data_IF_824454725816
#
_entry.id   IF_824454725816
#
_cell.length_a   1.000
_cell.length_b   1.000
_cell.length_c   1.000
_cell.angle_alpha   90.00
_cell.angle_beta   90.00
_cell.angle_gamma   90.00
#
_symmetry.space_group_name_H-M   'P 1'
#
loop_
_entity.id
_entity.type
_entity.pdbx_description
1 polymer ?
#
# COMPACT_ATOMS: atom_id res chain seq x y z
N UNK A 1 -18.54 -25.40 -26.40
CA UNK A 1 -17.32 -26.12 -27.21
C UNK A 1 -16.40 -25.39 -26.91
N UNK A 2 -15.35 -25.51 -26.18
CA UNK A 2 -14.06 -25.30 -26.06
C UNK A 2 -13.01 -26.25 -26.93
N UNK A 3 -12.04 -25.37 -27.63
CA UNK A 3 -11.04 -26.61 -27.46
C UNK A 3 -10.04 -25.51 -26.14
N UNK A 4 -9.29 -26.27 -25.59
CA UNK A 4 -8.68 -27.58 -25.52
C UNK A 4 -7.22 -27.59 -25.70
N UNK A 5 -6.43 -27.15 -24.56
CA UNK A 5 -5.53 -27.41 -23.39
C UNK A 5 -3.88 -28.15 -24.42
N UNK A 6 -3.11 -27.18 -24.16
CA UNK A 6 -1.73 -26.44 -24.99
C UNK A 6 -0.78 -26.61 -23.71
N UNK A 7 -1.22 -27.56 -22.42
CA UNK A 7 -0.42 -27.93 -21.17
C UNK A 7 -0.10 -29.24 -21.18
N UNK A 8 0.51 -29.54 -21.78
CA UNK A 8 1.80 -30.92 -21.86
C UNK A 8 2.25 -30.88 -20.52
N UNK A 9 1.61 -31.69 -19.79
CA UNK A 9 2.17 -31.30 -18.21
C UNK A 9 4.04 -31.81 -18.60
N UNK A 10 5.05 -31.44 -17.87
CA UNK A 10 5.87 -31.62 -17.71
C UNK A 10 6.85 -33.29 -17.48
N UNK A 11 6.25 -33.96 -17.51
CA UNK A 11 6.13 -35.49 -17.00
C UNK A 11 6.05 -36.12 -18.47
N UNK A 12 5.75 -36.00 -19.24
CA UNK A 12 5.47 -36.47 -20.77
C UNK A 12 6.32 -35.91 -21.84
N UNK A 13 6.91 -35.13 -21.80
CA UNK A 13 8.85 -34.40 -22.24
C UNK A 13 9.37 -35.59 -22.19
N UNK A 14 10.02 -35.97 -21.09
CA UNK A 14 10.61 -37.46 -20.39
C UNK A 14 10.45 -38.28 -20.80
N UNK A 15 8.80 -39.25 -21.12
CA UNK A 15 8.38 -40.24 -21.81
C UNK A 15 8.97 -40.18 -23.04
N UNK A 16 8.38 -39.31 -24.03
CA UNK A 16 8.48 -38.75 -25.36
C UNK A 16 10.02 -38.75 -25.87
N UNK A 17 11.32 -38.59 -24.79
CA UNK A 17 12.72 -38.71 -25.02
C UNK A 17 13.15 -39.98 -24.76
N UNK A 18 12.89 -40.59 -23.32
CA UNK A 18 12.94 -41.88 -23.12
C UNK A 18 12.90 -43.21 -24.28
N UNK A 19 11.68 -43.11 -24.80
CA UNK A 19 11.00 -43.82 -26.16
C UNK A 19 11.93 -43.62 -27.23
N UNK A 20 12.40 -42.60 -27.56
CA UNK A 20 13.47 -41.97 -28.81
C UNK A 20 14.54 -42.84 -28.59
N UNK A 21 15.05 -42.55 -27.29
CA UNK A 21 16.58 -43.09 -26.40
C UNK A 21 16.43 -44.44 -26.78
N UNK A 22 15.36 -45.90 -26.47
CA UNK A 22 15.19 -46.95 -26.20
C UNK A 22 15.05 -47.67 -27.74
N UNK A 23 13.94 -46.78 -28.60
CA UNK A 23 14.10 -47.32 -30.22
C UNK A 23 15.46 -47.11 -30.75
N UNK A 24 16.42 -46.31 -30.17
CA UNK A 24 17.81 -46.44 -31.56
C UNK A 24 18.90 -46.86 -30.64
N UNK A 25 18.95 -46.95 -29.29
CA UNK A 25 19.72 -47.74 -28.56
C UNK A 25 19.54 -49.33 -28.35
N UNK A 26 18.16 -49.90 -28.03
CA UNK A 26 18.15 -50.59 -27.52
C UNK A 26 17.46 -50.49 -25.68
N UNK A 27 16.83 -51.34 -24.65
CA UNK A 27 16.67 -51.23 -23.07
C UNK A 27 17.43 -51.30 -22.48
N UNK A 28 18.84 -52.15 -23.08
CA UNK A 28 19.95 -52.26 -22.16
C UNK A 28 21.06 -52.03 -22.77
N UNK A 29 21.15 -50.84 -23.60
CA UNK A 29 22.76 -50.44 -24.29
C UNK A 29 23.49 -51.01 -24.41
N UNK A 30 23.22 -52.03 -25.49
CA UNK A 30 23.98 -52.92 -26.00
C UNK A 30 24.21 -52.51 -27.25
N UNK A 31 25.00 -52.13 -28.18
CA UNK A 31 25.35 -52.46 -29.42
C UNK A 31 25.47 -53.70 -30.10
N UNK A 32 24.73 -54.16 -31.25
CA UNK A 32 25.39 -55.29 -32.26
C UNK A 32 26.38 -55.24 -33.18
N UNK A 33 27.16 -55.89 -32.54
CA UNK A 33 28.86 -55.83 -32.94
C UNK A 33 29.91 -55.32 -31.83
N UNK A 34 30.80 -56.21 -31.63
CA UNK A 34 31.76 -56.52 -30.94
C UNK A 34 32.74 -55.01 -30.53
N UNK A 35 32.50 -53.85 -29.85
CA UNK A 35 33.20 -52.90 -29.50
C UNK A 35 33.18 -52.77 -27.98
N UNK A 36 33.81 -51.83 -27.38
CA UNK A 36 34.24 -51.54 -26.00
C UNK A 36 33.06 -50.34 -25.65
N UNK A 37 31.86 -50.13 -24.76
CA UNK A 37 31.48 -48.83 -24.46
C UNK A 37 31.80 -47.52 -24.50
N UNK A 38 30.93 -47.02 -25.79
CA UNK A 38 31.55 -45.93 -25.97
C UNK A 38 30.54 -44.31 -24.64
N UNK A 39 30.70 -44.18 -24.01
CA UNK A 39 30.07 -42.63 -22.96
C UNK A 39 29.63 -42.06 -24.04
N UNK A 40 28.26 -41.58 -23.90
CA UNK A 40 27.54 -40.66 -25.03
C UNK A 40 27.19 -39.66 -23.93
N UNK A 41 27.56 -38.35 -23.72
CA UNK A 41 27.27 -37.06 -23.34
C UNK A 41 26.36 -36.34 -23.93
N UNK A 42 25.32 -35.85 -22.89
CA UNK A 42 24.20 -34.63 -24.00
C UNK A 42 24.80 -33.27 -22.43
N UNK A 43 24.89 -32.29 -23.37
CA UNK A 43 24.59 -30.79 -23.61
C UNK A 43 23.22 -30.06 -23.39
N UNK A 44 23.02 -29.71 -22.68
CA UNK A 44 21.70 -28.74 -22.92
C UNK A 44 22.10 -27.60 -22.96
N UNK A 45 21.71 -26.64 -23.70
CA UNK A 45 21.56 -25.00 -24.25
C UNK A 45 20.31 -24.66 -23.83
N UNK A 46 20.56 -24.09 -22.71
CA UNK A 46 19.10 -23.25 -22.38
C UNK A 46 18.77 -21.73 -22.96
N UNK A 47 19.30 -21.36 -24.00
CA UNK A 47 19.44 -20.19 -24.53
C UNK A 47 18.71 -20.59 -25.84
N UNK A 48 18.57 -21.65 -26.35
CA UNK A 48 17.77 -21.99 -27.53
C UNK A 48 17.15 -23.05 -27.31
N UNK A 49 17.11 -23.99 -26.25
CA UNK A 49 16.25 -25.16 -26.48
C UNK A 49 16.93 -26.75 -27.09
N UNK A 50 17.72 -26.79 -27.60
CA UNK A 50 18.51 -27.50 -28.49
C UNK A 50 19.15 -28.53 -27.40
N UNK A 51 19.29 -29.88 -28.23
CA UNK A 51 20.08 -30.61 -27.33
C UNK A 51 20.71 -31.45 -28.64
N UNK A 52 22.23 -31.22 -28.13
CA UNK A 52 23.35 -31.91 -29.24
C UNK A 52 24.22 -32.67 -28.29
N UNK A 53 23.65 -33.79 -29.10
CA UNK A 53 24.38 -35.24 -28.94
C UNK A 53 25.78 -35.47 -29.58
N UNK A 54 26.80 -35.56 -28.48
CA UNK A 54 28.16 -36.07 -29.28
C UNK A 54 28.81 -37.07 -28.79
N UNK A 55 29.30 -38.00 -29.70
CA UNK A 55 29.89 -39.44 -29.73
C UNK A 55 31.08 -39.17 -29.04
N UNK A 56 31.96 -39.44 -28.26
CA UNK A 56 33.33 -39.23 -28.00
C UNK A 56 33.88 -40.39 -28.41
N UNK A 57 35.03 -40.53 -29.15
CA UNK A 57 35.38 -41.76 -29.44
C UNK A 57 36.71 -42.31 -28.36
N UNK A 58 36.83 -43.04 -28.54
CA UNK A 58 37.58 -44.07 -27.48
C UNK A 58 39.37 -43.96 -27.24
N UNK A 59 39.54 -43.48 -25.92
CA UNK A 59 40.68 -42.78 -26.11
C UNK A 59 41.65 -43.98 -25.76
N UNK A 60 42.62 -44.01 -27.08
CA UNK A 60 43.90 -44.91 -27.50
C UNK A 60 45.14 -44.40 -26.52
N UNK A 61 44.85 -45.21 -25.64
CA UNK A 61 46.34 -44.97 -24.54
C UNK A 61 47.47 -44.91 -25.36
N UNK A 62 48.33 -43.97 -25.58
CA UNK A 62 49.81 -44.31 -26.23
C UNK A 62 50.62 -44.30 -24.96
N UNK A 63 51.53 -44.97 -24.85
CA UNK A 63 52.46 -44.65 -23.42
C UNK A 63 53.58 -43.99 -23.74
N UNK A 64 53.16 -42.97 -23.51
CA UNK A 64 54.57 -41.74 -23.34
C UNK A 64 54.71 -41.16 -22.21
N UNK A 65 56.74 -41.87 -21.89
CA UNK A 65 57.16 -41.81 -21.34
C UNK A 65 57.03 -39.83 -21.07
N UNK A 66 56.97 -39.73 -19.52
CA UNK A 66 57.30 -38.68 -18.72
C UNK A 66 58.28 -38.01 -18.57
N UNK A 67 58.15 -36.35 -18.85
CA UNK A 67 59.36 -35.74 -18.05
C UNK A 67 58.43 -35.42 -17.13
N UNK A 68 58.57 -35.42 -15.63
CA UNK A 68 58.16 -35.07 -14.59
C UNK A 68 58.45 -33.89 -13.63
N UNK A 69 58.07 -32.77 -15.05
CA UNK A 69 58.21 -31.26 -14.46
C UNK A 69 56.63 -30.53 -15.07
N UNK A 70 56.14 -31.72 -14.83
CA UNK A 70 54.12 -30.61 -14.87
C UNK A 70 53.40 -31.16 -13.69
N UNK A 71 53.91 -31.45 -13.07
CA UNK A 71 52.72 -32.19 -11.61
C UNK A 71 52.23 -30.81 -10.91
N UNK A 72 53.06 -29.67 -11.01
CA UNK A 72 52.76 -28.61 -10.30
C UNK A 72 51.84 -27.59 -10.82
N UNK A 73 51.62 -27.49 -12.10
CA UNK A 73 51.14 -26.91 -13.04
C UNK A 73 48.96 -27.39 -13.12
N UNK A 74 49.34 -28.56 -13.43
CA UNK A 74 48.06 -29.46 -12.94
C UNK A 74 47.21 -29.06 -11.50
N UNK A 75 47.93 -29.44 -10.32
CA UNK A 75 47.41 -29.13 -9.24
C UNK A 75 46.77 -27.75 -9.23
N UNK A 76 47.76 -26.32 -9.97
CA UNK A 76 46.98 -25.17 -9.42
C UNK A 76 45.84 -24.86 -10.08
N UNK A 77 45.51 -25.38 -11.57
CA UNK A 77 44.70 -25.28 -12.48
C UNK A 77 43.18 -25.82 -12.08
N UNK A 78 43.33 -27.29 -11.06
CA UNK A 78 42.48 -27.68 -10.35
C UNK A 78 41.83 -26.77 -8.75
N UNK A 79 43.01 -26.31 -8.18
CA UNK A 79 42.49 -25.64 -7.50
C UNK A 79 41.94 -23.91 -7.70
N UNK A 80 42.19 -24.08 -8.97
CA UNK A 80 41.58 -22.14 -9.24
C UNK A 80 40.21 -22.64 -9.77
N UNK A 81 39.92 -23.69 -10.28
CA UNK A 81 38.64 -24.22 -10.97
C UNK A 81 37.94 -24.79 -9.49
N UNK A 82 38.49 -25.24 -8.73
CA UNK A 82 37.56 -25.54 -7.55
C UNK A 82 37.05 -24.46 -6.36
N UNK A 83 38.16 -23.22 -6.67
CA UNK A 83 37.97 -21.69 -6.26
C UNK A 83 37.08 -20.57 -7.01
N UNK A 84 37.08 -21.05 -8.09
CA UNK A 84 35.99 -20.43 -9.06
C UNK A 84 34.59 -21.11 -8.98
N UNK A 85 34.21 -22.01 -8.29
CA UNK A 85 33.23 -22.81 -8.18
C UNK A 85 32.28 -22.27 -6.69
N UNK A 86 33.23 -21.95 -5.88
CA UNK A 86 32.58 -21.46 -4.97
C UNK A 86 32.02 -19.89 -5.24
N UNK A 87 32.13 -19.51 -6.32
CA UNK A 87 30.94 -18.03 -6.59
C UNK A 87 29.57 -18.20 -7.66
N UNK A 88 29.31 -19.66 -7.14
CA UNK A 88 27.79 -19.64 -7.80
C UNK A 88 26.71 -19.16 -6.32
N UNK A 89 26.92 -17.66 -6.63
CA UNK A 89 25.54 -17.23 -5.46
C UNK A 89 24.45 -17.62 -6.07
N UNK A 90 23.55 -18.68 -6.03
CA UNK A 90 22.13 -18.87 -6.34
C UNK A 90 21.09 -18.35 -5.36
N UNK A 91 21.47 -16.61 -6.37
CA UNK A 91 20.55 -15.58 -5.53
C UNK A 91 19.68 -16.03 -5.63
N UNK A 92 18.96 -16.49 -4.11
CA UNK A 92 18.00 -16.69 -3.74
C UNK A 92 16.68 -15.11 -4.05
N UNK A 93 15.91 -15.29 -5.04
CA UNK A 93 15.12 -14.82 -5.62
C UNK A 93 14.07 -13.67 -4.40
N UNK A 94 14.11 -13.13 -3.71
CA UNK A 94 13.64 -13.18 -2.33
C UNK A 94 12.95 -11.92 -2.92
N UNK A 95 11.49 -12.32 -2.79
CA UNK A 95 10.18 -12.13 -3.35
C UNK A 95 10.22 -10.86 -2.29
N UNK A 96 10.37 -9.68 -2.94
CA UNK A 96 9.86 -8.29 -2.81
C UNK A 96 8.12 -8.24 -2.15
N UNK A 97 7.57 -8.71 -2.96
CA UNK A 97 6.41 -8.54 -2.33
C UNK A 97 6.29 -8.63 -0.73
N UNK A 98 7.17 -9.43 0.17
CA UNK A 98 6.72 -9.81 1.64
C UNK A 98 7.35 -8.86 2.41
N UNK A 99 7.65 -7.93 1.45
CA UNK A 99 8.50 -6.65 1.61
C UNK A 99 7.67 -5.37 1.55
N UNK A 100 6.52 -5.62 1.01
CA UNK A 100 5.67 -4.52 0.67
C UNK A 100 5.01 -3.63 1.64
N UNK A 101 5.13 -2.03 2.09
CA UNK A 101 4.60 -1.90 3.38
C UNK A 101 3.18 -1.67 3.29
N UNK A 102 2.46 -1.64 1.78
CA UNK A 102 0.97 -1.80 1.75
C UNK A 102 0.45 -3.02 2.72
N UNK A 103 1.04 -4.19 2.04
CA UNK A 103 0.45 -5.42 3.04
C UNK A 103 0.44 -4.92 4.40
N UNK A 104 1.32 -4.88 5.07
CA UNK A 104 1.89 -4.55 6.52
C UNK A 104 1.32 -3.64 7.16
N UNK A 105 0.80 -2.45 6.35
CA UNK A 105 0.66 -1.28 7.50
C UNK A 105 -1.15 -0.81 5.62
N UNK A 106 -1.45 -1.44 5.68
CA UNK A 106 -3.06 -1.01 4.95
C UNK A 106 -4.07 -0.11 5.20
N UNK A 107 -3.91 1.05 4.54
CA UNK A 107 -4.98 2.13 4.68
C UNK A 107 -6.41 0.73 4.68
N UNK A 108 -6.87 1.04 5.99
CA UNK A 108 -8.36 0.66 6.31
C UNK A 108 -9.40 2.08 6.24
N UNK A 109 -10.56 1.71 5.91
CA UNK A 109 -11.59 2.45 5.87
C UNK A 109 -12.27 2.16 6.70
N UNK A 110 -13.16 3.08 8.10
CA UNK A 110 -13.63 3.05 9.36
C UNK A 110 -14.81 4.09 9.42
N UNK A 111 -15.77 4.02 9.96
CA UNK A 111 -16.88 4.90 9.95
C UNK A 111 -16.54 5.37 11.64
N UNK A 112 -15.75 6.55 11.88
CA UNK A 112 -15.67 7.40 13.26
C UNK A 112 -16.44 8.57 13.38
N UNK A 113 -16.39 8.66 14.50
CA UNK A 113 -17.39 10.04 15.39
C UNK A 113 -16.10 11.07 14.67
N UNK A 114 -16.92 12.10 14.18
CA UNK A 114 -16.20 13.47 14.36
C UNK A 114 -16.71 14.50 15.69
N UNK A 115 -15.93 14.55 16.59
CA UNK A 115 -16.45 14.83 18.13
C UNK A 115 -15.70 16.55 18.00
N UNK A 116 -16.73 17.47 18.32
CA UNK A 116 -16.41 19.06 18.61
C UNK A 116 -17.06 19.34 19.96
N UNK A 117 -16.17 19.85 20.74
CA UNK A 117 -16.63 20.30 21.90
C UNK A 117 -16.10 21.44 21.93
N UNK A 118 -17.31 22.11 22.68
CA UNK A 118 -18.06 23.71 22.70
C UNK A 118 -17.77 24.20 23.82
N UNK A 119 -16.76 25.23 24.17
CA UNK A 119 -16.54 25.75 25.66
C UNK A 119 -17.62 26.69 26.18
N UNK A 120 -18.81 26.18 27.09
CA UNK A 120 -19.93 26.65 27.64
C UNK A 120 -19.08 27.53 28.76
N UNK A 121 -19.22 28.57 28.85
CA UNK A 121 -18.92 29.43 30.65
C UNK A 121 -20.30 29.20 31.33
N UNK A 122 -20.18 29.08 32.59
CA UNK A 122 -21.75 29.76 33.45
C UNK A 122 -21.94 31.01 33.27
N UNK A 123 -21.46 31.69 32.91
CA UNK A 123 -21.81 33.52 32.46
C UNK A 123 -21.41 33.94 31.74
N UNK A 124 -22.60 33.27 29.93
CA UNK A 124 -22.69 34.11 29.11
C UNK A 124 -23.82 33.94 28.54
N UNK A 125 -23.78 34.59 27.46
CA UNK A 125 -24.66 34.10 26.16
C UNK A 125 -25.05 32.42 25.86
N UNK A 126 -26.04 32.41 25.73
CA UNK A 126 -26.45 31.03 25.00
C UNK A 126 -25.83 30.53 24.10
N UNK A 127 -25.45 31.70 23.20
CA UNK A 127 -24.89 31.62 21.60
C UNK A 127 -23.80 32.96 21.81
N UNK A 128 -22.78 32.27 21.59
CA UNK A 128 -21.10 33.83 21.56
C UNK A 128 -21.28 33.37 20.04
N UNK A 129 -20.23 34.56 19.46
CA UNK A 129 -19.84 34.78 18.05
C UNK A 129 -18.94 33.58 17.84
N UNK A 130 -17.92 32.79 18.40
CA UNK A 130 -17.47 32.51 18.78
C UNK A 130 -17.73 30.87 18.28
N UNK A 131 -18.78 30.10 18.75
CA UNK A 131 -19.66 29.24 19.51
C UNK A 131 -20.14 28.84 18.04
N UNK A 132 -21.08 30.05 17.49
CA UNK A 132 -21.50 30.21 16.46
C UNK A 132 -20.53 29.94 14.98
N UNK A 133 -19.67 30.61 15.04
CA UNK A 133 -18.71 30.33 14.04
C UNK A 133 -18.05 28.61 14.09
N UNK A 134 -17.99 28.50 15.34
CA UNK A 134 -17.53 26.85 15.40
C UNK A 134 -18.40 25.88 14.91
N UNK A 135 -20.02 26.38 15.13
CA UNK A 135 -21.03 25.50 14.85
C UNK A 135 -21.41 25.51 13.25
N UNK A 136 -21.09 27.04 12.14
CA UNK A 136 -20.93 27.17 11.18
C UNK A 136 -20.05 25.84 10.12
N UNK A 137 -18.63 26.34 10.80
CA UNK A 137 -17.57 25.42 10.03
C UNK A 137 -17.93 23.76 10.43
N UNK A 138 -18.42 23.31 11.58
CA UNK A 138 -19.09 22.18 11.55
C UNK A 138 -19.81 21.52 10.58
N UNK A 139 -21.02 22.48 10.68
CA UNK A 139 -22.06 22.66 9.62
C UNK A 139 -21.37 22.13 8.33
N UNK A 140 -20.71 22.42 7.75
CA UNK A 140 -19.39 23.23 6.61
C UNK A 140 -19.00 21.33 6.66
N UNK A 141 -18.38 21.04 7.66
CA UNK A 141 -18.08 19.92 7.70
C UNK A 141 -18.76 18.44 7.40
N UNK A 142 -20.17 18.54 8.19
CA UNK A 142 -21.23 17.95 7.95
C UNK A 142 -21.34 17.36 6.87
N UNK A 143 -21.80 18.68 5.51
CA UNK A 143 -22.50 18.54 4.62
C UNK A 143 -21.44 18.32 3.79
N UNK A 144 -20.36 18.55 3.86
CA UNK A 144 -19.14 17.99 2.92
C UNK A 144 -18.72 16.23 3.54
N UNK A 145 -18.61 15.40 4.05
CA UNK A 145 -18.01 14.72 5.05
C UNK A 145 -19.12 13.66 5.86
N UNK A 146 -20.08 14.25 6.32
CA UNK A 146 -20.77 13.88 7.37
C UNK A 146 -22.08 12.93 7.04
N UNK A 147 -21.77 11.56 7.67
CA UNK A 147 -22.97 10.38 7.45
C UNK A 147 -23.72 10.49 8.74
N UNK A 148 -24.92 9.77 8.83
CA UNK A 148 -25.44 9.87 9.77
C UNK A 148 -26.23 10.97 10.22
N UNK A 149 -26.45 11.09 11.39
CA UNK A 149 -27.36 11.94 12.11
C UNK A 149 -26.36 12.95 13.31
N UNK A 150 -26.22 13.94 13.25
CA UNK A 150 -25.92 15.18 14.40
C UNK A 150 -26.27 14.47 15.91
N UNK A 151 -25.86 14.16 16.57
CA UNK A 151 -26.07 14.37 18.50
C UNK A 151 -25.25 15.56 18.80
N UNK A 152 -26.27 16.18 20.01
CA UNK A 152 -25.73 17.15 20.14
C UNK A 152 -25.74 16.41 22.17
N UNK A 153 -24.45 16.17 22.85
CA UNK A 153 -24.45 16.15 23.89
C UNK A 153 -24.32 17.02 25.04
N UNK A 154 -25.32 17.06 26.06
CA UNK A 154 -25.49 18.16 27.21
C UNK A 154 -25.09 17.41 28.06
N UNK A 155 -23.78 18.03 28.93
CA UNK A 155 -23.58 17.82 30.55
C UNK A 155 -24.44 18.18 31.06
N UNK A 156 -24.97 16.94 32.38
CA UNK A 156 -25.74 16.84 33.29
C UNK A 156 -25.31 16.85 34.79
N UNK A 157 -25.35 17.31 35.81
CA UNK A 157 -24.64 17.36 36.82
C UNK A 157 -23.43 18.13 37.01
N UNK A 158 -22.91 18.96 36.22
CA UNK A 158 -21.97 20.02 35.86
C UNK A 158 -22.39 21.28 36.67
N UNK A 159 -21.28 22.10 36.58
CA UNK A 159 -21.64 23.87 37.24
C UNK A 159 -22.30 24.35 36.27
N UNK A 160 -22.21 24.03 35.19
CA UNK A 160 -22.09 25.04 34.01
C UNK A 160 -23.60 24.20 33.49
N UNK A 161 -24.22 23.51 33.91
CA UNK A 161 -25.65 22.57 33.40
C UNK A 161 -27.16 23.46 32.74
N UNK A 162 -26.94 24.62 33.34
CA UNK A 162 -28.32 25.50 32.79
C UNK A 162 -27.67 26.20 31.96
N UNK A 163 -26.73 26.87 31.77
CA UNK A 163 -26.01 27.39 31.03
C UNK A 163 -25.79 26.43 29.29
N UNK A 164 -25.09 25.37 29.58
CA UNK A 164 -25.01 24.25 28.82
C UNK A 164 -26.37 24.04 28.07
N UNK A 165 -27.43 23.87 28.90
CA UNK A 165 -29.23 23.36 28.71
C UNK A 165 -29.41 24.49 27.46
N UNK A 166 -28.98 26.05 28.03
CA UNK A 166 -29.25 27.01 27.13
C UNK A 166 -28.59 26.87 25.68
N UNK A 167 -27.31 26.34 25.35
CA UNK A 167 -26.36 26.78 24.65
C UNK A 167 -26.92 25.28 23.81
N UNK A 168 -27.09 23.97 24.44
CA UNK A 168 -27.60 22.96 23.28
C UNK A 168 -28.71 23.36 22.34
N UNK A 169 -29.64 24.24 23.41
CA UNK A 169 -30.91 24.37 22.12
C UNK A 169 -30.64 25.57 21.07
N UNK A 170 -30.12 26.57 21.90
CA UNK A 170 -29.48 27.23 20.59
C UNK A 170 -28.74 27.00 19.41
N UNK A 171 -27.57 26.18 19.56
CA UNK A 171 -27.24 25.32 18.76
C UNK A 171 -27.89 23.96 17.76
N UNK A 172 -28.90 23.57 18.48
CA UNK A 172 -30.21 23.16 17.84
C UNK A 172 -30.82 23.88 16.84
N UNK A 173 -30.86 25.10 17.43
CA UNK A 173 -31.79 26.28 16.40
C UNK A 173 -31.06 26.39 15.25
N UNK A 174 -29.71 26.80 15.30
CA UNK A 174 -28.58 26.81 14.01
C UNK A 174 -28.71 25.78 13.51
N UNK A 175 -28.27 24.86 14.49
CA UNK A 175 -27.81 23.54 12.97
C UNK A 175 -29.61 23.87 11.83
N UNK A 176 -30.36 23.91 12.44
CA UNK A 176 -31.55 23.80 11.92
C UNK A 176 -31.94 24.91 11.20
N UNK A 177 -31.59 25.84 11.09
CA UNK A 177 -31.46 27.07 10.33
C UNK A 177 -30.37 26.89 9.39
N UNK A 178 -28.84 26.56 9.42
CA UNK A 178 -28.07 25.87 8.23
C UNK A 178 -28.42 24.35 7.93
N UNK A 179 -30.30 24.64 7.53
CA UNK A 179 -30.37 23.14 6.78
C UNK A 179 -30.43 21.83 7.59
N UNK A 180 -29.97 21.33 8.55
CA UNK A 180 -29.66 20.24 9.17
C UNK A 180 -30.86 19.48 9.46
N UNK A 181 -31.85 18.88 8.62
CA UNK A 181 -33.10 18.63 9.03
C UNK A 181 -33.61 17.79 10.50
N UNK A 182 -34.40 18.67 10.90
CA UNK A 182 -34.49 17.53 12.43
C UNK A 182 -34.53 16.51 12.99
N UNK A 183 -34.90 15.76 12.21
CA UNK A 183 -34.98 14.41 12.28
C UNK A 183 -33.05 13.41 12.23
N UNK A 184 -32.45 14.41 11.55
CA UNK A 184 -30.73 14.17 11.85
C UNK A 184 -30.35 14.76 12.67
N UNK A 185 -30.77 15.60 13.32
CA UNK A 185 -30.01 16.12 15.13
C UNK A 185 -30.96 15.23 16.11
N UNK A 186 -30.28 14.42 16.88
CA UNK A 186 -30.49 13.73 18.18
C UNK A 186 -29.68 15.39 19.26
N UNK A 187 -30.67 14.70 20.29
CA UNK A 187 -30.06 15.74 21.78
C UNK A 187 -30.28 14.40 22.36
N UNK A 188 -29.12 14.13 23.08
CA UNK A 188 -28.27 13.01 24.87
C UNK A 188 -27.94 14.13 25.53
N UNK A 189 -28.23 14.11 27.04
CA UNK A 189 -27.72 14.46 28.28
C UNK A 189 -26.37 13.33 28.54
N UNK A 190 -25.46 13.97 29.22
CA UNK A 190 -23.82 12.73 29.26
C UNK A 190 -24.16 13.24 30.75
N UNK A 191 -23.45 12.12 31.61
CA UNK A 191 -23.28 12.64 32.95
C UNK A 191 -21.61 13.05 33.09
N UNK A 192 -21.77 14.00 34.38
CA UNK A 192 -20.65 14.41 34.99
C UNK A 192 -20.56 14.30 36.28
N UNK A 193 -19.81 13.90 36.85
CA UNK A 193 -20.33 13.44 38.33
C UNK A 193 -19.59 14.40 39.40
N UNK A 194 -19.28 15.82 38.78
CA UNK A 194 -18.78 16.45 39.92
C UNK A 194 -19.26 17.63 39.55
N UNK A 195 -20.49 18.51 40.08
CA UNK A 195 -20.71 19.66 40.07
C UNK A 195 -20.23 20.76 40.54
N UNK A 196 -18.78 20.90 40.67
CA UNK A 196 -17.78 21.99 41.01
C UNK A 196 -17.17 22.03 39.23
N UNK A 197 -17.37 21.41 38.59
CA UNK A 197 -16.52 21.34 37.08
C UNK A 197 -17.40 21.83 36.19
N UNK A 198 -16.97 22.62 35.36
CA UNK A 198 -17.50 23.41 34.24
C UNK A 198 -17.26 22.16 32.76
N UNK A 199 -18.54 21.76 32.15
CA UNK A 199 -18.26 20.50 30.56
C UNK A 199 -18.61 21.32 29.87
N UNK A 200 -17.96 20.76 28.53
CA UNK A 200 -18.17 21.10 27.39
C UNK A 200 -19.69 21.14 27.09
N UNK A 201 -19.92 21.47 25.80
CA UNK A 201 -21.34 20.71 25.16
C UNK A 201 -20.87 19.69 24.07
N UNK A 202 -20.89 19.14 23.85
CA UNK A 202 -20.40 17.94 22.66
C UNK A 202 -21.30 17.88 21.43
N UNK A 203 -20.62 17.96 20.47
CA UNK A 203 -21.21 17.58 18.81
C UNK A 203 -20.64 16.86 18.42
N UNK A 204 -21.48 15.60 17.83
CA UNK A 204 -20.98 14.53 16.85
C UNK A 204 -21.72 13.87 15.93
N UNK A 205 -20.75 13.88 15.00
CA UNK A 205 -21.62 12.78 13.67
C UNK A 205 -20.59 11.93 12.61
N UNK A 206 -21.12 10.63 12.36
CA UNK A 206 -20.50 10.11 11.93
C UNK A 206 -19.33 10.49 10.77
N UNK A 207 -18.34 10.24 10.27
CA UNK A 207 -17.74 10.00 9.21
C UNK A 207 -16.68 9.18 8.53
N UNK A 208 -16.95 8.77 7.36
CA UNK A 208 -15.63 7.66 6.33
C UNK A 208 -14.20 8.54 6.84
N UNK A 209 -13.45 7.53 7.36
CA UNK A 209 -12.03 8.18 8.11
C UNK A 209 -10.98 7.02 7.47
N UNK A 210 -9.77 7.55 6.72
CA UNK A 210 -8.80 6.72 6.31
C UNK A 210 -7.83 6.14 8.17
N UNK A 211 -7.78 4.79 8.20
CA UNK A 211 -7.09 4.68 9.31
C UNK A 211 -5.84 3.91 9.12
N UNK A 212 -4.65 3.70 9.59
CA UNK A 212 -3.65 3.05 9.78
C UNK A 212 -3.76 2.05 10.85
N UNK A 213 -3.45 0.57 10.59
CA UNK A 213 -2.81 0.14 12.27
C UNK A 213 -1.82 0.60 13.21
N UNK A 214 -2.05 0.81 14.12
CA UNK A 214 -0.73 1.29 15.11
C UNK A 214 0.35 1.21 15.07
N UNK A 215 1.17 1.87 14.27
CA UNK A 215 2.47 1.83 14.31
C UNK A 215 3.57 1.69 15.58
N UNK A 216 4.45 1.75 15.39
CA UNK A 216 5.71 1.59 16.85
C UNK A 216 5.89 -0.34 17.24
N UNK A 217 5.51 -1.10 16.34
CA UNK A 217 5.54 -2.43 16.72
C UNK A 217 7.06 -2.94 16.14
N UNK A 218 7.95 -3.90 16.63
CA UNK A 218 9.39 -3.95 16.90
C UNK A 218 9.83 -5.54 17.11
N UNK A 219 9.23 -6.07 16.06
CA UNK A 219 9.20 -7.70 16.65
C UNK A 219 10.70 -8.37 16.60
N UNK A 220 11.74 -7.82 15.56
CA UNK A 220 12.58 -7.88 15.00
C UNK A 220 13.53 -7.38 16.36
N UNK A 221 14.76 -7.99 17.30
CA UNK A 221 15.77 -7.13 18.05
C UNK A 221 16.42 -5.90 16.70
N UNK A 222 16.78 -5.03 17.41
CA UNK A 222 17.19 -4.15 16.82
C UNK A 222 19.40 -4.48 16.64
N UNK A 223 19.32 -5.67 16.67
CA UNK A 223 20.73 -6.15 15.87
C UNK A 223 20.78 -5.91 14.79
N UNK A 224 22.03 -5.50 13.94
CA UNK A 224 22.59 -5.23 12.92
C UNK A 224 22.29 -6.09 11.86
N UNK A 225 20.92 -6.28 11.26
CA UNK A 225 21.17 -7.68 10.14
C UNK A 225 22.01 -7.10 8.87
N UNK A 226 22.49 -7.64 8.00
CA UNK A 226 23.87 -7.24 7.16
C UNK A 226 22.79 -7.62 5.31
N UNK A 227 21.35 -8.03 6.07
CA UNK A 227 20.46 -8.67 4.69
C UNK A 227 19.75 -7.84 3.72
N UNK A 228 19.86 -6.11 4.46
CA UNK A 228 19.76 -4.98 3.73
C UNK A 228 18.05 -4.98 3.12
N UNK A 229 17.63 -5.72 4.86
CA UNK A 229 15.60 -5.59 3.88
C UNK A 229 15.04 -4.40 5.10
N UNK A 230 13.78 -4.59 4.55
CA UNK A 230 13.41 -3.06 5.16
C UNK A 230 12.59 -3.34 6.80
N UNK A 231 12.80 -2.71 7.83
CA UNK A 231 12.38 -2.85 9.03
C UNK A 231 10.77 -3.42 9.12
N UNK A 232 10.49 -3.90 10.13
CA UNK A 232 8.82 -4.43 10.01
C UNK A 232 7.66 -3.12 10.24
N UNK A 233 8.24 -2.12 10.71
CA UNK A 233 7.71 -0.69 10.82
C UNK A 233 7.93 0.40 9.58
N UNK A 234 8.90 0.12 8.64
CA UNK A 234 9.15 0.54 7.35
C UNK A 234 7.50 1.23 6.79
N UNK A 235 7.48 2.04 6.09
CA UNK A 235 6.73 2.74 5.08
C UNK A 235 5.35 3.45 6.45
N UNK A 236 5.13 2.69 7.73
CA UNK A 236 3.91 2.79 8.40
C UNK A 236 3.51 5.11 8.67
N UNK A 237 4.58 5.04 8.65
CA UNK A 237 4.58 6.72 8.91
C UNK A 237 3.76 7.43 7.99
N UNK A 238 4.51 7.04 5.98
CA UNK A 238 4.19 7.35 5.21
C UNK A 238 2.53 7.20 4.85
N UNK A 239 1.90 5.88 5.18
CA UNK A 239 1.19 5.02 4.80
C UNK A 239 -0.20 6.46 5.77
N UNK A 240 0.59 6.26 7.01
CA UNK A 240 -0.10 7.32 7.99
C UNK A 240 -0.61 8.75 7.84
N UNK A 241 0.47 9.29 7.55
CA UNK A 241 0.59 10.88 6.80
C UNK A 241 -0.42 10.53 5.78
N UNK A 242 -0.32 9.83 4.68
CA UNK A 242 -1.23 9.59 3.09
C UNK A 242 -2.66 9.76 3.84
N UNK A 243 -2.81 8.72 4.92
CA UNK A 243 -4.15 8.32 5.18
C UNK A 243 -4.83 9.74 6.07
N UNK A 244 -3.87 11.01 6.92
CA UNK A 244 -4.48 12.06 7.41
C UNK A 244 -4.25 13.04 5.92
N UNK A 245 -3.87 13.21 4.80
CA UNK A 245 -3.93 13.71 3.90
C UNK A 245 -4.95 13.87 3.19
N UNK A 246 -5.87 12.07 3.00
CA UNK A 246 -6.66 12.23 2.16
C UNK A 246 -7.77 12.91 2.67
N UNK A 247 -8.13 14.10 1.36
CA UNK A 247 -9.60 14.62 1.45
C UNK A 247 -10.93 13.69 1.97
N UNK A 248 -11.02 12.52 0.62
CA UNK A 248 -12.12 12.20 1.21
C UNK A 248 -11.52 10.49 0.88
N UNK A 249 -11.42 9.55 2.48
CA UNK A 249 -11.04 8.08 2.32
C UNK A 249 -12.16 7.27 1.45
N UNK A 250 -13.15 7.65 0.10
CA UNK A 250 -13.42 6.59 -0.11
C UNK A 250 -13.08 6.68 -1.98
N UNK A 251 -12.34 7.61 -1.89
CA UNK A 251 -11.55 7.33 -3.11
C UNK A 251 -10.30 6.71 -3.54
N UNK A 252 -9.83 6.00 -1.96
CA UNK A 252 -8.83 4.44 -1.90
C UNK A 252 -9.40 3.48 -2.33
N UNK A 253 -10.75 3.15 -2.13
CA UNK A 253 -11.46 2.00 -2.68
C UNK A 253 -12.00 2.28 -3.99
N UNK A 254 -12.53 3.39 -4.38
CA UNK A 254 -13.05 3.78 -5.80
C UNK A 254 -12.85 5.05 -5.93
N UNK A 255 -12.24 5.45 -7.28
CA UNK A 255 -11.80 6.70 -7.87
C UNK A 255 -13.50 7.17 -7.81
N UNK A 256 -13.55 8.53 -7.48
CA UNK A 256 -15.02 9.45 -7.97
C UNK A 256 -14.77 9.80 -10.11
N UNK A 257 -16.48 9.71 -10.21
CA UNK A 257 -16.34 9.37 -11.43
C UNK A 257 -15.56 10.88 -12.18
N UNK A 258 -15.40 10.88 -13.19
CA UNK A 258 -14.88 12.64 -13.64
C UNK A 258 -15.88 13.33 -13.94
N UNK A 259 -15.53 14.00 -13.31
CA UNK A 259 -16.31 15.45 -13.80
C UNK A 259 -16.63 16.05 -15.48
N UNK A 260 -17.65 16.41 -15.49
CA UNK A 260 -17.88 16.84 -17.14
C UNK A 260 -16.63 18.10 -17.13
N UNK A 261 -15.92 18.35 -18.14
CA UNK A 261 -14.92 19.65 -18.38
C UNK A 261 -15.70 20.78 -18.21
N UNK A 262 -15.30 21.69 -17.63
CA UNK A 262 -15.70 23.30 -17.38
C UNK A 262 -15.36 24.07 -18.76
N UNK A 263 -16.72 23.76 -19.40
CA UNK A 263 -16.67 24.09 -20.77
C UNK A 263 -16.92 26.06 -20.45
N UNK A 264 -17.52 26.34 -19.59
CA UNK A 264 -17.29 28.00 -19.49
C UNK A 264 -15.92 28.67 -19.28
N UNK A 265 -15.47 27.86 -18.06
CA UNK A 265 -13.81 28.60 -18.03
C UNK A 265 -12.72 28.20 -19.40
N UNK A 266 -12.71 27.32 -19.94
CA UNK A 266 -12.47 26.98 -21.64
C UNK A 266 -12.32 28.03 -22.24
N UNK A 267 -13.31 28.13 -22.65
CA UNK A 267 -14.18 29.56 -23.41
C UNK A 267 -13.77 30.56 -22.94
N UNK A 268 -13.74 30.94 -21.56
CA UNK A 268 -13.42 32.44 -21.21
C UNK A 268 -11.80 32.31 -21.74
N UNK A 269 -11.01 31.37 -21.18
CA UNK A 269 -9.57 31.37 -20.96
C UNK A 269 -9.24 31.48 -22.94
N UNK A 270 -10.01 30.88 -23.94
CA UNK A 270 -10.23 31.20 -25.29
C UNK A 270 -9.97 32.28 -25.98
N UNK A 271 -11.16 33.04 -25.07
CA UNK A 271 -11.76 33.99 -25.65
C UNK A 271 -10.47 35.39 -24.69
N UNK A 272 -10.10 35.07 -23.65
CA UNK A 272 -9.33 35.91 -23.01
C UNK A 272 -7.84 36.24 -23.74
N UNK A 273 -7.62 34.62 -23.96
CA UNK A 273 -6.21 34.71 -24.93
C UNK A 273 -6.42 35.16 -26.38
N UNK A 274 -7.33 34.91 -27.20
CA UNK A 274 -7.68 35.88 -28.45
C UNK A 274 -7.92 37.20 -28.25
N UNK A 275 -8.22 37.97 -26.79
CA UNK A 275 -8.25 39.30 -26.96
C UNK A 275 -6.91 39.51 -26.41
N UNK A 276 -6.08 39.35 -26.36
CA UNK A 276 -5.02 39.93 -25.60
C UNK A 276 -4.78 39.65 -24.37
N UNK A 277 -6.13 39.73 -23.16
CA UNK A 277 -6.22 39.63 -22.22
C UNK A 277 -5.16 38.57 -21.20
N UNK A 278 -5.11 38.67 -19.67
CA UNK A 278 -4.79 37.75 -18.94
C UNK A 278 -5.56 36.67 -18.46
N UNK A 279 -5.24 35.44 -18.74
CA UNK A 279 -6.26 34.48 -18.49
C UNK A 279 -5.30 33.67 -17.03
N UNK A 280 -4.99 33.72 -16.43
CA UNK A 280 -4.91 33.70 -15.38
C UNK A 280 -5.89 34.15 -14.09
N UNK A 281 -6.66 33.63 -12.97
CA UNK A 281 -7.84 34.58 -12.16
C UNK A 281 -6.67 35.33 -11.36
N UNK A 282 -7.02 36.29 -10.74
CA UNK A 282 -6.80 37.86 -9.82
C UNK A 282 -6.99 36.60 -8.76
N UNK A 283 -5.99 36.52 -8.17
CA UNK A 283 -5.75 35.75 -6.68
C UNK A 283 -5.62 37.08 -5.82
N UNK A 284 -6.54 38.18 -5.58
CA UNK A 284 -6.80 38.91 -4.21
C UNK A 284 -6.47 37.57 -3.36
N UNK A 285 -5.22 37.55 -3.07
CA UNK A 285 -5.34 37.14 -1.34
C UNK A 285 -5.66 38.08 -0.30
N UNK A 286 -6.29 37.59 0.62
CA UNK A 286 -6.83 38.43 1.62
C UNK A 286 -5.33 38.45 2.71
N UNK A 287 -5.17 40.04 2.36
CA UNK A 287 -3.84 40.20 3.20
C UNK A 287 -4.56 40.27 4.47
N UNK A 288 -4.52 38.96 5.66
CA UNK A 288 -4.29 39.13 6.77
C UNK A 288 -3.45 40.24 7.38
N UNK A 289 -3.26 41.33 7.52
CA UNK A 289 -2.87 42.77 8.04
C UNK A 289 -2.85 42.27 8.92
N UNK A 290 -1.74 41.11 9.42
CA UNK A 290 -1.06 41.45 11.05
C UNK A 290 -0.22 42.31 11.40
N UNK A 291 -0.72 43.39 11.68
CA UNK A 291 0.64 44.95 12.10
C UNK A 291 1.14 44.43 13.01
N UNK A 292 2.40 44.67 12.88
CA UNK A 292 3.64 44.97 13.46
C UNK A 292 3.70 46.01 14.07
#
# INVERSE_FOLDING_TARGET
>A
SQPGDNLVMANDAEAYFLNRLTKVYGTDGQVPGGAPSAQVGFTFDCREGSVIAQVMPPATEKPRRAPARGLLAGVALAAFAALAAGCSNTGSSVDMRDYDYRLRHPVMISEEPEVLDLPVGMNGPAMSAEIEGAVNDYVAQYRAQGTGAITIQVPIGSANEVAAASTGRAVHYALVRDGVPHGRIKVAPYAVNDRTRVAPLRMSFLRVKATVPSCGVWPDSNTPDYRNEPYHDFGCAQTSNLAAMVANPADLVRPQPMAPSHGGRRAKVINDYAGGAETRSSNTLIDSGTGG
#
